data_IF_674942306154
#
_entry.id   IF_674942306154
#
_cell.length_a   1.000
_cell.length_b   1.000
_cell.length_c   1.000
_cell.angle_alpha   90.00
_cell.angle_beta   90.00
_cell.angle_gamma   90.00
#
_symmetry.space_group_name_H-M   'P 1'
#
loop_
_entity.id
_entity.type
_entity.pdbx_description
1 polymer ?
#
# COMPACT_ATOMS: atom_id res chain seq x y z
N UNK A 1 -8.28 -12.44 5.82
CA UNK A 1 -7.02 -12.84 6.04
C UNK A 1 -6.18 -11.24 4.94
N UNK A 2 -6.38 -10.56 6.14
CA UNK A 2 -6.21 -9.18 4.92
C UNK A 2 -4.91 -8.18 4.79
N UNK A 3 -5.23 -7.57 3.25
CA UNK A 3 -4.02 -7.07 2.96
C UNK A 3 -3.26 -6.41 4.03
N UNK A 4 -3.48 -6.01 5.41
CA UNK A 4 -2.69 -5.70 6.35
C UNK A 4 -1.96 -6.71 6.79
N UNK A 5 -2.46 -8.09 7.12
CA UNK A 5 -1.47 -9.10 7.61
C UNK A 5 -0.19 -9.55 7.13
N UNK A 6 -0.39 -8.80 5.50
CA UNK A 6 0.84 -9.05 4.62
C UNK A 6 1.60 -8.12 4.43
N UNK A 7 0.86 -6.37 5.00
CA UNK A 7 2.07 -5.87 5.11
C UNK A 7 3.11 -5.53 6.41
N UNK A 8 2.25 -6.29 7.74
CA UNK A 8 3.28 -6.37 9.08
C UNK A 8 4.18 -7.53 8.72
N UNK A 9 3.97 -8.47 7.79
CA UNK A 9 5.58 -8.57 7.27
C UNK A 9 6.67 -8.26 6.71
N UNK A 10 6.05 -7.31 6.02
CA UNK A 10 6.81 -6.23 5.50
C UNK A 10 7.44 -4.93 6.32
N UNK A 11 6.96 -4.95 7.27
CA UNK A 11 6.77 -3.22 8.54
C UNK A 11 7.60 -4.52 9.83
N UNK A 12 8.58 -4.84 9.71
CA UNK A 12 9.54 -5.04 10.33
C UNK A 12 9.40 -4.76 12.05
N UNK A 13 9.39 -3.12 12.04
CA UNK A 13 9.86 -2.08 12.82
C UNK A 13 8.45 -1.42 13.45
N UNK A 14 7.60 -1.91 12.05
CA UNK A 14 5.79 -1.50 13.28
C UNK A 14 6.12 0.00 12.97
N UNK A 15 6.41 0.65 11.85
CA UNK A 15 6.52 1.68 12.01
C UNK A 15 5.18 2.86 11.47
N UNK A 16 4.86 1.59 10.51
CA UNK A 16 3.28 2.47 9.84
C UNK A 16 3.59 2.67 8.28
N UNK A 17 4.64 2.68 7.89
CA UNK A 17 5.41 2.81 6.72
C UNK A 17 5.87 1.49 6.16
N UNK A 18 5.81 2.02 4.66
CA UNK A 18 6.01 0.84 3.88
C UNK A 18 6.71 1.12 1.88
N UNK A 19 7.76 1.13 1.77
CA UNK A 19 8.16 1.54 0.51
C UNK A 19 7.25 1.19 -0.59
N UNK A 20 6.93 2.49 -1.62
CA UNK A 20 6.03 2.30 -2.65
C UNK A 20 6.38 1.52 -3.38
N UNK A 21 7.68 1.05 -3.45
CA UNK A 21 8.08 -0.45 -4.38
C UNK A 21 7.72 -1.76 -3.65
N UNK A 22 7.86 -1.60 -2.34
CA UNK A 22 7.21 -2.91 -1.42
C UNK A 22 5.67 -2.93 -1.62
N UNK A 23 5.12 -2.02 -1.61
CA UNK A 23 3.63 -1.79 -1.68
C UNK A 23 3.10 -2.27 -2.92
N UNK A 24 3.65 -1.92 -4.00
CA UNK A 24 3.40 -2.20 -5.50
C UNK A 24 3.75 -3.62 -5.55
N UNK A 25 4.43 -4.47 -5.05
CA UNK A 25 5.13 -5.58 -5.32
C UNK A 25 3.84 -6.71 -4.11
N UNK A 26 3.58 -6.17 -3.24
CA UNK A 26 2.65 -7.07 -2.43
C UNK A 26 1.11 -6.94 -3.31
N UNK A 27 0.78 -5.53 -3.45
CA UNK A 27 -0.75 -5.46 -3.96
C UNK A 27 -0.78 -6.05 -5.32
N UNK A 28 0.07 -6.17 -6.12
CA UNK A 28 0.28 -6.81 -8.13
C UNK A 28 -0.02 -8.31 -7.31
N UNK A 29 0.88 -8.98 -5.94
CA UNK A 29 0.69 -10.38 -5.63
C UNK A 29 -0.37 -10.90 -4.86
N UNK A 30 -1.28 -10.19 -4.15
CA UNK A 30 -2.25 -10.21 -3.43
C UNK A 30 -3.40 -9.96 -4.56
N UNK A 31 -3.36 -9.13 -5.36
CA UNK A 31 -4.32 -8.46 -5.63
C UNK A 31 -4.41 -8.81 -7.39
N UNK A 32 -4.78 -9.67 -8.02
CA UNK A 32 -4.85 -9.47 -9.60
C UNK A 32 -6.21 -8.83 -10.11
N UNK A 33 -6.31 -8.17 -9.30
CA UNK A 33 -7.51 -6.96 -9.56
C UNK A 33 -7.20 -5.41 -9.70
N UNK A 34 -6.13 -5.09 -9.18
CA UNK A 34 -5.77 -3.84 -9.45
C UNK A 34 -4.82 -3.73 -10.70
N UNK A 35 -4.94 -2.84 -10.97
CA UNK A 35 -3.57 -2.56 -12.33
C UNK A 35 -2.42 -1.19 -12.35
N UNK A 36 -1.44 -1.60 -12.65
CA UNK A 36 -0.91 -0.86 -12.33
C UNK A 36 -0.74 1.02 -11.76
N UNK A 37 -1.80 1.38 -12.89
CA UNK A 37 -2.11 2.65 -13.01
C UNK A 37 -3.07 3.22 -11.66
N UNK A 38 -4.17 2.27 -11.17
CA UNK A 38 -4.43 1.76 -10.15
C UNK A 38 -3.65 2.16 -8.94
N UNK A 39 -2.80 1.56 -8.79
CA UNK A 39 -2.10 1.41 -7.92
C UNK A 39 -0.79 2.48 -8.09
N UNK A 40 -0.10 3.13 -8.31
CA UNK A 40 0.67 4.19 -9.23
C UNK A 40 -0.58 5.43 -8.36
N UNK A 41 -1.75 5.21 -8.66
CA UNK A 41 -2.62 6.58 -8.79
C UNK A 41 -2.81 6.70 -6.52
N UNK A 42 -3.09 5.39 -6.08
CA UNK A 42 -3.57 5.08 -4.83
C UNK A 42 -2.06 5.33 -3.85
N UNK A 43 -0.85 5.25 -4.62
CA UNK A 43 0.76 5.63 -4.40
C UNK A 43 0.65 6.29 -3.74
N UNK A 44 0.51 7.81 -5.35
CA UNK A 44 1.00 8.80 -5.56
C UNK A 44 -0.46 9.70 -4.23
N UNK A 45 -1.55 9.00 -3.81
CA UNK A 45 -2.53 9.24 -2.75
C UNK A 45 -2.01 8.99 -1.57
N UNK A 46 -1.55 8.50 -1.76
CA UNK A 46 -1.15 7.68 -0.17
C UNK A 46 0.51 8.36 0.13
N UNK A 47 1.55 8.62 -0.66
CA UNK A 47 2.93 9.20 -0.43
C UNK A 47 2.63 11.02 -0.73
N UNK A 48 2.40 10.86 1.02
CA UNK A 48 1.68 12.57 0.81
C UNK A 48 3.20 13.53 1.48
N UNK A 49 4.26 12.77 1.68
CA UNK A 49 5.30 13.48 1.86
C UNK A 49 6.42 13.44 0.65
N UNK A 50 5.93 12.61 0.01
CA UNK A 50 7.14 12.25 -1.32
C UNK A 50 8.39 11.97 -1.42
N UNK A 51 8.21 11.16 -0.45
CA UNK A 51 9.79 10.60 0.41
C UNK A 51 9.79 8.89 -0.28
N UNK A 52 8.83 8.92 -1.17
CA UNK A 52 9.00 7.32 -1.54
C UNK A 52 8.06 6.55 -0.49
N UNK A 53 7.92 6.81 0.34
CA UNK A 53 7.20 6.31 1.86
C UNK A 53 5.57 6.32 1.76
N UNK A 54 4.72 5.22 1.88
CA UNK A 54 3.45 5.32 1.57
C UNK A 54 3.14 4.68 3.55
N UNK A 55 2.10 5.30 4.00
CA UNK A 55 1.21 4.94 5.06
C UNK A 55 0.56 3.99 4.17
N UNK A 56 0.68 2.85 4.97
CA UNK A 56 -0.24 2.04 4.74
C UNK A 56 -1.53 2.26 5.50
N UNK A 57 -1.71 2.30 6.40
CA UNK A 57 -3.03 2.67 6.99
C UNK A 57 -4.29 3.69 6.04
N UNK A 58 -3.46 4.80 5.90
CA UNK A 58 -4.39 5.72 4.87
C UNK A 58 -4.47 4.62 3.55
N UNK A 59 -3.45 4.25 3.21
CA UNK A 59 -3.73 3.28 1.95
C UNK A 59 -4.83 2.33 1.89
N UNK A 60 -4.62 1.21 3.15
CA UNK A 60 -6.19 0.98 3.44
C UNK A 60 -7.46 1.80 3.40
N UNK A 61 -7.11 2.52 4.16
CA UNK A 61 -8.42 3.34 4.26
C UNK A 61 -9.05 4.12 2.60
N UNK A 62 -8.08 4.33 1.79
CA UNK A 62 -8.53 4.73 0.58
C UNK A 62 -8.86 3.40 -0.34
N UNK A 63 -8.59 2.20 -0.11
CA UNK A 63 -9.04 0.88 -0.92
C UNK A 63 -10.18 0.10 -0.06
N UNK A 64 -10.47 0.73 1.01
CA UNK A 64 -11.95 0.32 1.43
C UNK A 64 -12.66 1.25 1.48
N UNK A 65 -12.32 2.06 1.20
CA UNK A 65 -13.19 3.38 1.11
C UNK A 65 -13.54 3.78 -0.67
N UNK A 66 -12.81 2.67 -1.33
CA UNK A 66 -13.03 2.94 -2.61
C UNK A 66 -14.39 1.79 -3.09
N UNK A 67 -14.57 1.13 -2.02
CA UNK A 67 -15.42 0.03 -2.37
C UNK A 67 -16.78 0.15 -1.86
#
# INVERSE_FOLDING_TARGET
DSVRDAFRIFDKDGTGYVSASELRHVLTHLGEKLSDEEVDEMIREADITGDGQVNYDHFVNILCSAR
#
